data_IF_998216245662
#
_entry.id   IF_998216245662
#
_cell.length_a   1.000
_cell.length_b   1.000
_cell.length_c   1.000
_cell.angle_alpha   90.00
_cell.angle_beta   90.00
_cell.angle_gamma   90.00
#
_symmetry.space_group_name_H-M   'P 1'
#
loop_
_entity.id
_entity.type
_entity.pdbx_description
1 polymer ?
#
# COMPACT_ATOMS: atom_id res chain seq x y z
N UNK A 1 5.70 13.20 20.62
CA UNK A 1 6.49 13.07 19.99
C UNK A 1 6.38 13.00 18.91
N UNK A 2 6.41 13.71 17.85
CA UNK A 2 6.59 13.76 16.30
C UNK A 2 7.40 12.23 15.64
N UNK A 3 7.07 11.51 14.71
CA UNK A 3 7.16 10.68 14.59
C UNK A 3 7.42 9.27 15.77
N UNK A 4 6.73 9.19 16.37
CA UNK A 4 6.57 8.02 17.11
C UNK A 4 5.70 7.11 16.23
N UNK A 5 4.57 7.42 15.68
CA UNK A 5 4.18 6.87 15.18
C UNK A 5 4.84 6.13 13.89
N UNK A 6 5.36 6.32 13.43
CA UNK A 6 5.93 5.93 12.69
C UNK A 6 7.13 4.99 13.16
N UNK A 7 7.95 4.81 14.26
CA UNK A 7 8.81 4.27 14.77
C UNK A 7 8.17 3.19 15.37
N UNK A 8 6.62 3.29 15.88
CA UNK A 8 5.79 2.22 16.24
C UNK A 8 5.30 1.10 15.41
N UNK A 9 5.18 1.93 14.08
CA UNK A 9 4.50 0.55 12.90
C UNK A 9 5.79 0.17 12.30
N UNK A 10 7.07 0.73 12.55
CA UNK A 10 8.24 -0.18 11.94
C UNK A 10 8.32 -1.45 12.86
N UNK A 11 8.55 -0.91 14.20
CA UNK A 11 9.07 -1.81 15.03
C UNK A 11 8.00 -3.00 15.30
N UNK A 12 6.56 -2.82 15.01
CA UNK A 12 5.31 -3.94 14.73
C UNK A 12 5.55 -4.65 13.64
N UNK A 13 5.64 -4.07 12.62
CA UNK A 13 6.23 -4.76 11.27
C UNK A 13 7.24 -5.83 11.90
N UNK A 14 8.66 -5.68 11.96
CA UNK A 14 9.55 -5.92 12.58
C UNK A 14 9.53 -6.79 13.36
N UNK A 15 8.78 -7.04 14.37
CA UNK A 15 8.58 -7.42 15.39
C UNK A 15 7.37 -8.94 15.06
N UNK A 16 6.05 -8.70 13.88
CA UNK A 16 5.61 -9.29 13.37
C UNK A 16 5.71 -10.15 12.34
N UNK A 17 6.68 -10.04 11.66
CA UNK A 17 7.53 -10.36 10.58
C UNK A 17 8.45 -11.61 10.78
N UNK A 18 9.44 -11.14 12.28
CA UNK A 18 10.08 -12.11 13.00
C UNK A 18 8.96 -13.44 13.68
N UNK A 19 7.95 -13.17 13.88
CA UNK A 19 6.82 -13.98 14.92
C UNK A 19 6.23 -14.80 13.29
N UNK A 20 6.15 -14.51 12.44
CA UNK A 20 5.37 -15.04 11.08
C UNK A 20 6.78 -15.58 10.66
N UNK A 21 8.01 -15.57 10.15
CA UNK A 21 9.00 -16.46 10.20
C UNK A 21 8.96 -17.57 10.65
N UNK A 22 9.51 -17.67 11.97
CA UNK A 22 9.25 -18.59 13.24
C UNK A 22 8.33 -19.51 12.98
N UNK A 23 6.79 -19.11 12.87
CA UNK A 23 6.01 -19.86 12.51
C UNK A 23 5.79 -20.38 10.77
N UNK A 24 6.71 -20.11 10.14
CA UNK A 24 6.61 -20.66 8.67
C UNK A 24 7.49 -21.85 8.84
N UNK A 25 7.97 -21.58 10.05
CA UNK A 25 9.45 -23.33 9.80
C UNK A 25 8.23 -24.39 10.63
N UNK A 26 7.39 -24.36 10.92
CA UNK A 26 6.73 -25.66 11.85
C UNK A 26 5.38 -25.72 11.09
N UNK A 27 4.74 -24.61 10.12
CA UNK A 27 3.95 -25.06 9.38
C UNK A 27 4.09 -26.03 8.44
N UNK A 28 3.01 -27.11 8.15
CA UNK A 28 2.64 -27.84 7.10
C UNK A 28 2.22 -27.00 6.17
N UNK A 29 3.08 -27.30 4.45
CA UNK A 29 2.54 -26.49 2.98
C UNK A 29 0.96 -26.83 3.01
N UNK A 30 0.14 -27.29 3.36
CA UNK A 30 -1.13 -27.44 3.76
C UNK A 30 -1.62 -26.31 4.29
N UNK A 31 -1.18 -25.99 5.55
CA UNK A 31 -1.72 -24.89 6.44
C UNK A 31 -1.19 -23.54 5.56
N UNK A 32 -0.22 -23.18 4.91
CA UNK A 32 0.46 -22.39 3.84
C UNK A 32 -0.33 -21.86 3.13
N UNK A 33 -1.07 -23.07 1.94
CA UNK A 33 -1.96 -23.00 0.80
C UNK A 33 -3.30 -22.35 1.60
N UNK A 34 -3.66 -22.50 2.57
CA UNK A 34 -5.15 -21.86 3.42
C UNK A 34 -5.16 -20.86 3.83
N UNK A 35 -3.83 -20.87 4.50
CA UNK A 35 -3.31 -18.93 4.73
C UNK A 35 -3.27 -18.26 3.73
N UNK A 36 -2.61 -18.08 2.76
CA UNK A 36 -2.42 -17.50 1.58
C UNK A 36 -3.88 -17.28 1.02
N UNK A 37 -4.77 -18.34 0.45
CA UNK A 37 -6.39 -18.06 0.16
C UNK A 37 -6.80 -17.12 1.44
N UNK A 38 -7.18 -17.34 2.81
CA UNK A 38 -7.44 -16.21 3.78
C UNK A 38 -6.49 -14.93 3.42
N UNK A 39 -5.50 -14.73 3.59
CA UNK A 39 -4.69 -12.91 3.13
C UNK A 39 -5.29 -12.54 2.07
N UNK A 40 -5.42 -13.42 0.57
CA UNK A 40 -6.18 -13.25 -0.23
C UNK A 40 -7.32 -12.99 -0.30
N UNK A 41 -8.38 -13.25 0.59
CA UNK A 41 -9.82 -12.65 0.60
C UNK A 41 -9.86 -11.51 1.28
N UNK A 42 -9.06 -11.57 2.43
CA UNK A 42 -9.09 -10.60 3.63
C UNK A 42 -8.31 -9.34 2.75
N UNK A 43 -7.21 -9.29 1.74
CA UNK A 43 -6.65 -8.32 1.12
C UNK A 43 -7.84 -7.78 -0.34
N UNK A 44 -8.37 -9.09 -0.70
CA UNK A 44 -9.82 -8.40 -1.34
C UNK A 44 -10.57 -7.66 -0.88
N UNK A 45 -11.03 -7.99 0.24
CA UNK A 45 -12.23 -7.51 0.55
C UNK A 45 -11.87 -5.34 1.40
N UNK A 46 -10.40 -5.42 1.49
CA UNK A 46 -9.70 -4.35 1.66
C UNK A 46 -9.83 -3.34 0.94
N UNK A 47 -9.83 -3.95 -0.52
CA UNK A 47 -9.43 -3.43 -1.73
C UNK A 47 -10.62 -2.91 -2.31
N UNK A 48 -11.73 -3.66 -1.80
CA UNK A 48 -13.13 -3.51 -2.91
C UNK A 48 -13.52 -2.71 -1.83
N UNK A 49 -13.74 -2.47 -0.58
CA UNK A 49 -14.09 -1.57 0.49
C UNK A 49 -13.38 -0.48 0.46
N UNK A 50 -11.97 -0.27 0.36
CA UNK A 50 -11.55 1.38 -0.32
C UNK A 50 -11.65 2.07 -1.17
N UNK A 51 -12.04 0.96 -1.99
CA UNK A 51 -12.26 1.41 -3.51
C UNK A 51 -13.93 2.04 -3.80
N UNK A 52 -14.70 1.28 -2.77
CA UNK A 52 -16.18 2.01 -2.87
C UNK A 52 -16.23 2.80 -1.61
N UNK A 53 -15.54 2.92 -0.64
CA UNK A 53 -15.49 4.48 0.16
C UNK A 53 -15.38 5.67 -0.28
N UNK A 54 -14.55 6.04 -1.65
CA UNK A 54 -13.95 6.58 -2.38
C UNK A 54 -15.01 7.22 -3.34
N UNK A 55 -15.62 5.94 -4.41
CA UNK A 55 -16.26 5.97 -5.64
C UNK A 55 -17.87 6.12 -4.84
N UNK A 56 -18.20 5.66 -3.91
CA UNK A 56 -19.59 5.88 -3.68
C UNK A 56 -19.74 7.19 -2.50
N UNK A 57 -20.66 8.19 -3.42
CA UNK A 57 -21.56 9.33 -2.74
C UNK A 57 -22.81 9.09 -2.51
N UNK A 58 -23.47 9.85 -1.31
CA UNK A 58 -24.74 9.55 -1.02
C UNK A 58 -25.23 11.50 -0.93
N UNK A 59 -25.58 11.46 -2.19
CA UNK A 59 -26.28 12.88 -2.55
C UNK A 59 -27.79 13.07 -2.31
N UNK A 60 -28.57 13.87 -1.64
CA UNK A 60 -30.11 13.62 -1.56
C UNK A 60 -30.95 12.35 -1.28
N UNK A 61 -29.97 11.50 -0.37
CA UNK A 61 -30.45 10.04 -0.04
C UNK A 61 -30.25 9.04 -1.31
N UNK A 62 -29.66 9.76 -2.02
CA UNK A 62 -29.56 8.68 -3.49
C UNK A 62 -28.16 8.13 -3.86
N UNK A 63 -27.80 6.98 -4.26
CA UNK A 63 -26.13 6.84 -4.31
C UNK A 63 -26.16 7.19 -5.90
N UNK A 64 -24.54 7.75 -5.53
CA UNK A 64 -24.33 7.90 -6.41
C UNK A 64 -22.76 7.77 -6.31
N UNK A 65 -22.10 8.28 -7.89
CA UNK A 65 -20.66 7.60 -7.95
C UNK A 65 -19.58 8.86 -8.45
N UNK A 66 -18.66 8.77 -7.69
CA UNK A 66 -17.54 10.04 -8.07
C UNK A 66 -16.15 9.40 -8.66
N UNK A 67 -15.12 10.05 -8.90
CA UNK A 67 -14.19 9.59 -9.36
C UNK A 67 -13.76 8.94 -10.08
N UNK A 68 -14.83 8.13 -10.70
CA UNK A 68 -14.64 6.95 -12.01
C UNK A 68 -13.93 6.88 -13.34
N UNK A 69 -13.95 8.43 -13.44
CA UNK A 69 -13.30 9.32 -14.64
C UNK A 69 -11.62 9.33 -14.85
N UNK A 70 -11.38 9.51 -13.29
CA UNK A 70 -9.69 9.89 -12.70
C UNK A 70 -9.64 8.64 -12.29
N UNK A 71 -10.19 7.60 -11.79
CA UNK A 71 -9.76 6.15 -11.75
C UNK A 71 -9.23 5.42 -13.05
N UNK A 72 -10.42 5.62 -14.06
CA UNK A 72 -9.90 5.05 -15.27
C UNK A 72 -8.73 5.50 -16.01
N UNK A 73 -8.53 6.90 -15.95
CA UNK A 73 -7.11 7.90 -16.69
C UNK A 73 -6.34 7.48 -15.58
N UNK A 74 -6.26 7.66 -14.11
CA UNK A 74 -5.16 7.11 -13.72
C UNK A 74 -4.60 5.48 -13.99
N UNK A 75 -5.44 4.56 -14.11
CA UNK A 75 -5.45 3.08 -14.11
C UNK A 75 -4.41 3.07 -15.75
N UNK A 76 -4.87 3.09 -16.36
CA UNK A 76 -4.76 3.41 -17.81
C UNK A 76 -3.25 3.90 -18.15
N UNK A 77 -3.16 5.35 -17.65
CA UNK A 77 -1.68 6.40 -17.99
C UNK A 77 -0.58 5.45 -17.16
N UNK A 78 -0.79 5.25 -15.64
CA UNK A 78 -0.12 4.65 -14.68
C UNK A 78 0.09 3.58 -15.36
N UNK A 79 -0.68 2.74 -16.12
CA UNK A 79 -0.45 1.29 -16.31
C UNK A 79 1.22 1.71 -17.68
N UNK A 80 0.61 2.41 -18.99
CA UNK A 80 1.28 3.15 -19.75
C UNK A 80 2.60 3.63 -19.02
N UNK A 81 2.63 4.09 -18.59
CA UNK A 81 3.79 4.69 -17.78
C UNK A 81 4.81 4.21 -17.11
N UNK A 82 4.16 2.96 -16.20
CA UNK A 82 4.71 1.87 -15.30
C UNK A 82 5.63 0.62 -16.45
N UNK A 83 4.71 0.64 -16.97
CA UNK A 83 5.14 -0.14 -18.23
C UNK A 83 6.34 0.12 -19.14
N UNK A 84 6.47 1.47 -19.36
CA UNK A 84 7.65 2.34 -20.15
C UNK A 84 9.01 2.19 -19.47
N UNK A 85 8.44 2.20 -17.99
CA UNK A 85 9.56 2.44 -17.13
C UNK A 85 10.37 1.19 -16.46
N UNK A 86 9.02 -0.46 -16.84
CA UNK A 86 9.36 -1.65 -16.29
C UNK A 86 9.67 -1.85 -14.92
N UNK A 87 8.63 -1.17 -14.27
CA UNK A 87 8.92 -0.95 -12.31
C UNK A 87 8.86 -2.03 -12.11
N UNK A 88 7.94 -3.25 -12.19
CA UNK A 88 7.67 -4.78 -11.80
C UNK A 88 9.45 -4.86 -11.99
N UNK A 89 10.14 -4.65 -13.33
CA UNK A 89 11.26 -5.59 -13.49
C UNK A 89 12.18 -5.15 -12.49
N UNK A 90 12.15 -3.89 -12.02
CA UNK A 90 13.19 -2.91 -11.55
C UNK A 90 12.78 -3.55 -9.80
N UNK A 91 11.48 -3.59 -9.65
CA UNK A 91 11.37 -4.22 -8.00
C UNK A 91 12.11 -5.36 -8.00
N UNK A 92 11.95 -6.42 -9.01
CA UNK A 92 12.38 -7.66 -9.07
C UNK A 92 13.51 -7.99 -8.93
N UNK A 93 14.31 -6.81 -9.59
CA UNK A 93 15.99 -6.96 -9.72
C UNK A 93 16.43 -6.12 -8.29
N UNK A 94 15.75 -5.03 -7.91
CA UNK A 94 15.92 -4.61 -6.77
C UNK A 94 15.34 -6.18 -5.11
N UNK A 95 14.56 -6.45 -5.62
CA UNK A 95 14.44 -7.49 -4.67
C UNK A 95 14.97 -8.45 -4.18
N UNK A 96 15.79 -9.17 -6.15
CA UNK A 96 16.25 -10.30 -6.02
C UNK A 96 18.43 -9.46 -5.65
N UNK A 97 18.33 -8.39 -5.62
CA UNK A 97 20.11 -7.92 -5.13
C UNK A 97 19.76 -7.49 -3.46
N UNK A 98 18.70 -7.64 -3.05
CA UNK A 98 18.57 -7.69 -1.40
C UNK A 98 18.57 -8.99 -1.00
N UNK A 99 17.82 -9.95 -1.89
CA UNK A 99 18.02 -11.11 -1.26
C UNK A 99 18.94 -11.88 -1.57
N UNK A 100 19.98 -11.69 -2.54
CA UNK A 100 21.21 -11.78 -2.29
C UNK A 100 22.45 -11.51 -1.51
N UNK A 101 21.78 -10.08 -0.67
CA UNK A 101 23.13 -9.80 0.32
C UNK A 101 22.20 -9.67 1.71
N UNK A 102 21.00 -10.17 1.96
CA UNK A 102 20.25 -10.44 3.59
C UNK A 102 19.32 -11.13 3.15
N UNK A 103 19.55 -12.46 2.55
CA UNK A 103 18.62 -13.43 2.48
C UNK A 103 19.34 -14.87 2.02
N UNK A 104 18.91 -16.27 2.59
CA UNK A 104 19.53 -17.15 2.32
C UNK A 104 18.97 -17.66 1.11
N UNK A 105 20.10 -18.26 0.24
CA UNK A 105 19.39 -18.56 -1.40
C UNK A 105 18.26 -19.62 -1.07
N UNK A 106 17.08 -19.45 -1.52
CA UNK A 106 15.71 -20.14 -1.69
C UNK A 106 14.57 -19.69 -1.31
N UNK A 107 14.57 -18.20 -1.08
CA UNK A 107 12.73 -17.82 -0.66
C UNK A 107 12.71 -17.44 -1.60
N UNK A 108 11.79 -17.81 -3.18
CA UNK A 108 11.26 -17.94 -3.79
C UNK A 108 10.20 -16.82 -4.19
N UNK A 109 9.36 -16.17 -2.73
CA UNK A 109 8.62 -15.27 -2.66
C UNK A 109 9.18 -14.12 -2.35
N UNK A 110 10.07 -14.08 -2.09
CA UNK A 110 10.91 -12.83 -1.59
C UNK A 110 10.77 -11.22 -1.66
N UNK A 111 10.49 -11.61 -3.34
CA UNK A 111 9.80 -10.51 -3.82
C UNK A 111 8.50 -9.77 -3.59
N UNK A 112 7.79 -11.15 -3.98
CA UNK A 112 6.12 -11.11 -3.65
C UNK A 112 6.01 -10.32 -2.73
N UNK A 113 6.61 -10.72 -1.30
CA UNK A 113 6.53 -10.62 0.28
C UNK A 113 6.88 -9.50 0.42
N UNK A 114 7.39 -8.97 -0.26
CA UNK A 114 8.17 -7.26 -0.28
C UNK A 114 7.38 -6.17 -0.88
N UNK A 115 6.79 -6.76 -2.25
CA UNK A 115 5.94 -6.03 -2.83
C UNK A 115 4.61 -5.15 -2.12
N UNK A 116 3.97 -6.87 -1.82
CA UNK A 116 2.65 -7.00 -1.41
C UNK A 116 2.65 -6.00 0.00
N UNK A 117 3.87 -6.90 0.97
CA UNK A 117 2.91 -6.14 2.69
C UNK A 117 3.88 -4.35 2.16
N UNK A 118 5.02 -3.52 1.08
CA UNK A 118 4.94 -2.53 1.35
C UNK A 118 3.75 -1.94 0.66
N UNK A 119 3.01 -2.11 -0.31
CA UNK A 119 1.76 -1.61 -0.79
C UNK A 119 0.49 -1.82 -0.03
N UNK A 120 0.30 -2.59 0.84
CA UNK A 120 -0.37 -2.89 1.57
C UNK A 120 -0.20 -2.18 3.26
N UNK A 121 0.95 -1.73 3.87
CA UNK A 121 1.45 -0.84 4.61
C UNK A 121 1.12 0.40 4.36
N UNK A 122 1.58 0.72 2.90
CA UNK A 122 1.83 2.55 2.65
C UNK A 122 0.77 2.80 1.89
N UNK A 123 -0.05 2.21 0.86
CA UNK A 123 -1.07 2.34 0.94
C UNK A 123 -2.51 2.75 1.63
N UNK A 124 -3.01 3.92 1.44
CA UNK A 124 -4.73 3.91 2.17
C UNK A 124 -4.58 5.23 2.97
N UNK A 125 -5.59 6.06 3.30
CA UNK A 125 -5.23 7.33 3.72
C UNK A 125 -4.87 6.77 5.14
N UNK A 126 -5.44 6.05 5.44
CA UNK A 126 -4.74 5.90 7.38
C UNK A 126 -3.08 6.15 7.36
N UNK A 127 -2.49 5.96 6.31
CA UNK A 127 -1.11 6.08 6.49
C UNK A 127 -0.85 7.60 6.12
N UNK A 128 -1.22 8.14 5.26
CA UNK A 128 -1.34 9.60 5.03
C UNK A 128 -1.71 10.80 6.11
N UNK A 129 -3.49 10.42 6.21
CA UNK A 129 -3.51 11.13 7.50
C UNK A 129 -3.02 11.02 8.68
N UNK A 130 -2.88 9.67 9.13
CA UNK A 130 -2.07 9.36 10.57
C UNK A 130 -0.72 10.10 10.41
N UNK A 131 0.38 9.97 9.57
CA UNK A 131 1.44 10.76 9.43
C UNK A 131 1.33 12.18 9.06
N UNK A 132 0.45 12.38 8.80
CA UNK A 132 0.21 14.37 8.67
C UNK A 132 -0.22 14.74 10.25
N UNK A 133 -1.09 14.05 10.66
CA UNK A 133 -1.79 14.55 12.53
C UNK A 133 -0.03 14.43 13.39
N UNK A 134 0.25 12.96 13.13
CA UNK A 134 1.36 12.77 14.17
C UNK A 134 2.50 14.15 13.81
N UNK A 135 2.49 14.55 12.65
CA UNK A 135 3.87 16.07 12.14
C UNK A 135 3.19 16.88 12.49
N UNK A 136 1.83 16.89 12.12
CA UNK A 136 1.73 18.47 13.04
C UNK A 136 1.04 18.94 13.68
N UNK A 137 0.49 18.09 14.56
CA UNK A 137 -0.35 18.27 15.93
C UNK A 137 0.65 17.12 16.79
N UNK A 138 1.67 16.27 17.00
CA UNK A 138 2.21 15.27 17.44
C UNK A 138 1.39 14.19 18.23
N UNK A 139 0.33 13.79 17.78
CA UNK A 139 -0.58 13.14 17.58
C UNK A 139 -0.48 11.41 16.74
N UNK A 140 0.26 10.59 17.88
CA UNK A 140 0.38 9.40 16.95
C UNK A 140 -0.39 8.33 16.87
N UNK A 141 -1.69 8.53 18.00
CA UNK A 141 -3.11 7.90 17.70
C UNK A 141 -3.36 6.81 16.64
N UNK A 142 -3.31 7.35 15.65
CA UNK A 142 -3.92 6.72 14.49
C UNK A 142 -2.90 5.82 13.79
N UNK A 143 -1.76 6.55 13.49
CA UNK A 143 -0.46 5.88 13.13
C UNK A 143 -0.36 4.63 14.28
N UNK A 144 -0.66 4.36 15.28
CA UNK A 144 -0.26 3.22 16.72
C UNK A 144 -1.33 2.43 16.43
N UNK A 145 -2.31 2.64 16.12
CA UNK A 145 -3.85 1.87 15.90
C UNK A 145 -3.34 1.15 14.11
N UNK A 146 -2.88 1.70 13.36
CA UNK A 146 -2.41 1.26 11.63
C UNK A 146 -0.88 0.16 12.15
N UNK A 147 -0.70 0.50 13.28
CA UNK A 147 0.63 -0.11 13.53
C UNK A 147 0.08 -1.37 14.06
N UNK A 148 -0.41 -1.64 14.77
CA UNK A 148 -1.62 -3.02 14.92
C UNK A 148 -2.14 -3.59 14.09
N UNK A 149 -2.82 -3.15 13.14
CA UNK A 149 -2.75 -3.78 12.24
C UNK A 149 -1.90 -4.25 11.27
N UNK A 150 -0.66 -3.19 10.75
CA UNK A 150 0.33 -3.54 9.68
C UNK A 150 0.76 -4.82 10.50
N UNK A 151 1.22 -5.00 11.67
CA UNK A 151 2.01 -6.04 12.98
C UNK A 151 1.19 -6.94 12.56
N UNK A 152 -0.14 -6.86 12.87
CA UNK A 152 -0.79 -8.80 12.69
C UNK A 152 -0.38 -9.33 11.29
N UNK A 153 -0.93 -7.82 10.59
CA UNK A 153 -0.80 -8.77 8.94
C UNK A 153 0.61 -9.31 8.53
N UNK A 154 1.63 -8.30 8.95
CA UNK A 154 2.81 -8.89 8.93
C UNK A 154 3.38 -10.01 9.09
N UNK A 155 2.26 -10.68 10.34
CA UNK A 155 2.72 -12.23 11.06
C UNK A 155 2.28 -13.09 9.94
N UNK A 156 1.58 -12.66 9.26
CA UNK A 156 0.29 -13.55 8.57
C UNK A 156 1.29 -13.99 7.24
N UNK A 157 1.73 -12.62 6.89
CA UNK A 157 2.49 -12.23 5.27
C UNK A 157 3.24 -12.66 5.46
N UNK A 158 4.55 -12.68 6.54
CA UNK A 158 6.16 -13.10 6.80
C UNK A 158 5.70 -15.06 6.85
N UNK A 159 4.64 -15.80 7.42
CA UNK A 159 4.65 -16.90 7.64
C UNK A 159 4.25 -17.53 5.91
N UNK A 160 3.85 -16.92 4.93
CA UNK A 160 3.14 -17.25 4.15
C UNK A 160 4.15 -16.93 2.84
N UNK A 161 4.92 -15.57 2.76
CA UNK A 161 5.68 -14.76 1.91
C UNK A 161 6.83 -14.89 1.95
N UNK A 162 7.29 -14.97 3.27
CA UNK A 162 8.87 -15.37 4.08
C UNK A 162 9.38 -13.84 4.40
N UNK A 163 10.82 -13.91 4.13
CA UNK A 163 11.25 -12.78 4.61
C UNK A 163 11.39 -11.39 3.86
N UNK A 164 10.65 -11.32 2.79
CA UNK A 164 10.61 -10.58 2.24
C UNK A 164 9.80 -9.65 2.58
N UNK A 165 9.36 -9.94 3.57
CA UNK A 165 8.15 -8.78 4.32
C UNK A 165 9.20 -7.57 5.17
N UNK A 166 10.70 -8.18 5.83
CA UNK A 166 10.84 -7.71 6.27
C UNK A 166 11.58 -6.08 5.21
N UNK A 167 11.17 -6.59 4.06
CA UNK A 167 11.96 -5.26 3.13
C UNK A 167 11.16 -3.96 3.20
N UNK A 168 9.36 -4.38 3.84
CA UNK A 168 8.19 -3.52 3.68
C UNK A 168 8.42 -2.06 4.77
N UNK A 169 9.89 -2.63 5.92
CA UNK A 169 9.95 -1.71 6.45
C UNK A 169 10.67 -0.30 6.23
N UNK A 170 11.31 -0.32 4.97
CA UNK A 170 11.92 0.71 4.37
C UNK A 170 11.42 2.00 3.92
N UNK A 171 10.09 1.18 2.60
CA UNK A 171 9.24 1.68 2.42
C UNK A 171 8.51 2.67 3.13
N UNK A 172 7.84 1.92 4.38
CA UNK A 172 7.12 2.50 5.88
C UNK A 172 8.06 3.57 6.33
N UNK A 173 8.99 3.76 6.73
CA UNK A 173 10.06 4.38 7.47
C UNK A 173 10.24 5.72 6.63
N UNK A 174 10.07 5.80 5.42
CA UNK A 174 10.29 6.38 4.47
C UNK A 174 8.95 7.39 4.19
N UNK A 175 8.36 6.81 3.55
CA UNK A 175 6.57 7.39 3.15
C UNK A 175 6.12 7.68 4.08
N UNK A 176 5.83 6.72 5.64
CA UNK A 176 5.42 7.48 6.77
C UNK A 176 6.20 8.59 7.58
N UNK A 177 7.50 8.27 7.72
CA UNK A 177 8.30 9.27 8.45
C UNK A 177 8.32 10.44 7.53
N UNK A 178 8.76 10.50 6.35
CA UNK A 178 8.68 11.48 5.07
C UNK A 178 7.33 12.49 5.15
N UNK A 179 6.18 11.85 5.31
CA UNK A 179 5.19 12.88 5.43
C UNK A 179 4.72 13.04 6.69
N UNK A 180 5.42 12.47 7.56
CA UNK A 180 5.22 13.24 9.32
C UNK A 180 6.49 14.35 9.08
N UNK A 181 8.07 14.35 9.10
CA UNK A 181 8.64 15.07 8.62
C UNK A 181 8.67 16.63 7.76
N UNK A 182 7.73 16.09 7.04
CA UNK A 182 7.51 17.32 5.99
C UNK A 182 6.33 17.63 6.02
N UNK A 183 5.67 17.41 6.90
CA UNK A 183 3.62 17.96 7.04
C UNK A 183 3.13 18.80 7.30
N UNK A 184 3.97 19.91 7.63
CA UNK A 184 3.79 21.29 7.52
C UNK A 184 3.83 22.03 6.08
N UNK A 185 5.02 21.02 5.41
CA UNK A 185 4.83 21.61 4.15
C UNK A 185 4.21 20.91 2.88
N UNK A 186 3.79 20.16 3.30
CA UNK A 186 2.49 18.97 2.49
C UNK A 186 1.15 19.32 2.98
N UNK A 187 1.22 19.60 3.83
CA UNK A 187 -0.84 19.72 3.83
C UNK A 187 -1.31 21.01 3.35
N UNK A 188 -0.80 22.03 2.67
CA UNK A 188 -1.30 22.81 2.17
C UNK A 188 -1.69 22.26 0.62
N UNK A 189 -0.75 21.25 0.13
CA UNK A 189 -1.51 20.69 -0.95
C UNK A 189 -1.77 19.38 -1.30
N UNK A 190 -1.84 18.07 0.26
CA UNK A 190 -2.81 17.13 0.17
C UNK A 190 -4.26 17.41 1.23
N UNK A 191 -5.13 17.75 0.23
CA UNK A 191 -6.49 18.14 0.55
C UNK A 191 -7.30 15.89 0.97
N UNK A 192 -8.26 16.49 1.58
CA UNK A 192 -8.92 15.41 1.94
C UNK A 192 -9.50 14.52 0.77
N UNK A 193 -9.80 15.25 -0.23
CA UNK A 193 -10.48 14.98 -1.82
C UNK A 193 -9.29 14.66 -2.19
N UNK A 194 -7.88 15.31 -2.11
CA UNK A 194 -6.87 14.46 -3.40
C UNK A 194 -5.96 13.15 -2.33
N UNK A 195 -5.91 13.07 -1.12
CA UNK A 195 -5.99 11.81 -0.55
C UNK A 195 -6.76 11.01 -0.19
N UNK A 196 -8.53 11.48 -0.59
CA UNK A 196 -9.35 10.14 -0.92
C UNK A 196 -8.94 9.80 -2.66
N UNK A 197 -8.99 10.34 -3.60
CA UNK A 197 -8.63 9.89 -5.05
C UNK A 197 -7.29 9.32 -4.95
N UNK A 198 -5.84 9.38 -4.09
CA UNK A 198 -4.87 8.30 -4.28
C UNK A 198 -5.09 7.07 -3.18
N UNK A 199 -6.39 6.99 -2.13
CA UNK A 199 -6.83 5.86 -1.57
C UNK A 199 -7.47 5.41 -2.45
N UNK A 200 -8.29 5.51 -3.28
CA UNK A 200 -9.32 4.75 -3.85
C UNK A 200 -7.97 4.30 -5.55
N UNK A 201 -7.50 4.96 -5.77
CA UNK A 201 -6.19 4.11 -6.66
C UNK A 201 -5.89 3.07 -5.97
N UNK A 202 -5.07 3.88 -4.93
CA UNK A 202 -4.20 2.46 -4.07
C UNK A 202 -4.77 1.41 -3.80
N UNK A 203 -6.44 1.61 -3.46
CA UNK A 203 -7.14 0.26 -3.02
C UNK A 203 -7.39 -1.00 -3.97
N UNK A 204 -7.56 -0.36 -5.54
CA UNK A 204 -7.63 -0.93 -6.30
C UNK A 204 -6.64 -1.82 -6.79
N UNK A 205 -5.06 -1.13 -6.33
CA UNK A 205 -4.43 -1.83 -6.46
C UNK A 205 -3.78 -3.10 -5.47
N UNK A 206 -4.24 -2.84 -4.34
CA UNK A 206 -4.65 -3.74 -3.57
C UNK A 206 -5.84 -5.39 -3.96
N UNK A 207 -6.44 -4.48 -4.48
CA UNK A 207 -7.40 -5.57 -5.19
C UNK A 207 -6.61 -6.68 -6.19
N UNK A 208 -6.01 -5.89 -6.60
CA UNK A 208 -4.80 -6.75 -7.57
C UNK A 208 -3.71 -7.34 -7.11
N UNK A 209 -3.23 -6.96 -6.03
CA UNK A 209 -2.86 -7.89 -5.59
C UNK A 209 -3.12 -9.28 -5.00
N UNK A 210 -4.59 -9.16 -4.40
CA UNK A 210 -5.27 -10.02 -3.82
C UNK A 210 -5.49 -11.15 -4.70
N UNK A 211 -5.74 -10.65 -6.04
CA UNK A 211 -6.19 -11.69 -7.41
C UNK A 211 -4.65 -12.91 -7.46
N UNK A 212 -3.92 -12.00 -7.40
CA UNK A 212 -2.26 -12.43 -7.50
C UNK A 212 -2.57 -13.79 -6.99
N UNK A 213 -2.40 -13.41 -4.92
CA UNK A 213 -2.83 -14.13 -3.95
C UNK A 213 -3.55 -15.28 -3.91
N UNK A 214 -4.97 -14.74 -4.65
CA UNK A 214 -5.71 -16.05 -4.93
C UNK A 214 -5.58 -16.88 -5.60
N UNK A 215 -5.49 -16.49 -6.78
CA UNK A 215 -4.89 -17.33 -8.06
C UNK A 215 -4.26 -17.87 -8.77
N UNK A 216 -3.05 -16.90 -7.84
CA UNK A 216 -1.78 -16.92 -8.22
C UNK A 216 -1.46 -16.63 -9.73
N UNK A 217 -2.50 -15.71 -9.94
CA UNK A 217 -2.46 -14.97 -11.56
C UNK A 217 -1.35 -14.10 -10.98
N UNK A 218 -0.54 -13.06 -12.24
CA UNK A 218 0.35 -12.35 -12.71
C UNK A 218 0.37 -11.11 -13.09
N UNK A 219 -0.79 -10.52 -12.57
CA UNK A 219 -0.85 -9.08 -12.87
C UNK A 219 0.19 -8.34 -12.53
N UNK A 220 1.00 -7.92 -13.54
CA UNK A 220 1.79 -6.54 -13.03
C UNK A 220 1.73 -5.90 -12.29
N UNK A 221 1.55 -5.72 -10.68
CA UNK A 221 0.60 -4.64 -9.70
C UNK A 221 2.21 -3.64 -9.99
N UNK A 222 3.26 -3.97 -10.03
CA UNK A 222 4.58 -2.87 -9.52
C UNK A 222 4.40 -2.00 -11.06
N UNK A 223 3.58 -2.42 -12.35
CA UNK A 223 3.64 -1.56 -13.20
C UNK A 223 2.43 -0.93 -13.10
N UNK A 224 1.49 -0.58 -12.18
CA UNK A 224 0.43 -0.14 -12.18
C UNK A 224 0.57 1.19 -10.78
N UNK A 225 1.87 0.94 -10.20
CA UNK A 225 2.73 1.85 -8.82
C UNK A 225 2.06 3.38 -9.21
N UNK A 226 2.61 3.87 -10.85
CA UNK A 226 2.61 5.43 -11.06
C UNK A 226 0.96 5.41 -11.11
N UNK A 227 -0.21 5.07 -11.30
CA UNK A 227 -1.35 5.60 -11.04
C UNK A 227 -1.68 6.13 -9.53
N UNK A 228 -0.94 5.63 -8.92
CA UNK A 228 -1.13 6.47 -7.08
C UNK A 228 -0.73 7.89 -6.95
N UNK A 229 -0.14 8.29 -8.19
CA UNK A 229 0.82 9.54 -8.14
C UNK A 229 -0.08 10.38 -8.98
N UNK A 230 -0.63 9.82 -9.96
CA UNK A 230 -1.40 10.94 -10.69
C UNK A 230 -2.70 11.59 -10.60
N UNK A 231 -3.45 11.58 -9.41
CA UNK A 231 -4.25 12.15 -9.17
C UNK A 231 -3.36 13.92 -8.07
N UNK A 232 -2.23 13.61 -8.23
CA UNK A 232 -1.20 14.55 -7.50
C UNK A 232 -1.39 15.19 -8.40
N UNK A 233 -0.86 14.87 -9.72
CA UNK A 233 -0.45 15.67 -10.96
C UNK A 233 -1.72 16.12 -11.74
N UNK A 234 -3.14 15.30 -11.92
CA UNK A 234 -4.01 15.87 -12.29
C UNK A 234 -4.57 16.98 -11.14
N UNK A 235 -4.47 17.19 -9.81
CA UNK A 235 -4.52 18.27 -9.02
C UNK A 235 -3.50 19.30 -9.37
N UNK A 236 -2.53 19.17 -9.69
CA UNK A 236 -1.38 20.48 -9.86
C UNK A 236 -1.69 21.18 -11.43
N UNK A 237 -2.52 19.63 -12.53
CA UNK A 237 -2.67 20.38 -14.04
C UNK A 237 -4.09 20.73 -13.40
N UNK A 238 -5.10 20.86 -12.63
CA UNK A 238 -6.24 21.45 -12.98
C UNK A 238 -6.55 22.83 -12.28
N UNK A 239 -4.99 23.81 -12.34
CA UNK A 239 -4.97 24.84 -11.82
C UNK A 239 -4.60 25.34 -13.64
N UNK A 240 -3.83 25.03 -13.63
CA UNK A 240 -3.88 25.52 -15.34
C UNK A 240 -5.03 24.93 -16.73
N UNK A 241 -5.79 24.03 -16.26
CA UNK A 241 -6.72 23.27 -17.17
C UNK A 241 -7.74 23.16 -16.47
N UNK A 242 -9.09 24.48 -15.71
CA UNK A 242 -10.08 23.67 -14.69
C UNK A 242 -10.76 22.70 -15.41
N UNK A 243 -10.97 22.15 -16.38
CA UNK A 243 -11.81 20.91 -17.37
C UNK A 243 -11.41 19.43 -16.15
N UNK A 244 -9.90 19.65 -16.06
CA UNK A 244 -9.47 18.84 -15.30
C UNK A 244 -9.78 18.66 -13.86
N UNK A 245 -10.41 19.48 -13.42
CA UNK A 245 -10.70 19.43 -12.22
C UNK A 245 -12.30 19.01 -11.35
N UNK A 246 -12.82 18.73 -12.89
CA UNK A 246 -14.07 18.13 -12.52
C UNK A 246 -13.83 16.67 -12.76
N UNK A 247 -12.68 16.02 -12.59
CA UNK A 247 -12.18 14.20 -12.64
C UNK A 247 -12.18 14.17 -11.49
#
# INVERSE_FOLDING_TARGET
MIGLGTIVNVGTVLIGTTIGILLKNGLPKRFEKTVMQGLGLTTCFIGIGGTLSEVLTIQNGEIGTQHTMLLILCLALGAVIGEALNIEQRLEDFGAFCQSHFAAKGDSRFVEGFVTASLLFCVGAMAIVGALNDGLNGDPTMLIAKAILDGVASILFAASLGKGVYLSIVPIFFYQGGITLMARFIRPWLTDVLIGQMSCVGSVLIFAISLNLIFNSKLRVGNLLPAIFLPVLFFFLARFFPTLGTL
#
